data_IF_492646552869
#
_entry.id   IF_492646552869
#
_cell.length_a   1.000
_cell.length_b   1.000
_cell.length_c   1.000
_cell.angle_alpha   90.00
_cell.angle_beta   90.00
_cell.angle_gamma   90.00
#
_symmetry.space_group_name_H-M   'P 1'
#
loop_
_entity.id
_entity.type
_entity.pdbx_description
1 polymer ?
#
# COMPACT_ATOMS: atom_id res chain seq x y z
N UNK A 1 0.82 6.11 15.08
CA UNK A 1 0.80 4.27 15.87
C UNK A 1 -0.26 4.70 16.62
N UNK A 2 -0.66 5.75 17.82
CA UNK A 2 -1.58 5.73 18.91
C UNK A 2 -2.85 5.95 18.48
N UNK A 3 -2.74 6.35 17.32
CA UNK A 3 -4.12 6.25 16.45
C UNK A 3 -4.96 4.78 15.74
N UNK A 4 -4.19 4.22 15.29
CA UNK A 4 -4.06 3.13 15.17
C UNK A 4 -5.20 2.22 16.40
N UNK A 5 -4.44 2.24 17.13
CA UNK A 5 -4.72 1.24 18.28
C UNK A 5 -6.24 1.79 18.89
N UNK A 6 -6.55 2.81 18.85
CA UNK A 6 -7.76 3.41 19.14
C UNK A 6 -8.98 2.85 18.76
N UNK A 7 -9.17 2.44 17.56
CA UNK A 7 -10.16 2.09 16.21
C UNK A 7 -10.20 0.30 16.85
N UNK A 8 -9.12 -0.29 17.03
CA UNK A 8 -9.47 -1.62 18.01
C UNK A 8 -10.45 -2.04 19.15
N UNK A 9 -10.34 -0.34 19.85
CA UNK A 9 -11.01 -0.63 21.06
C UNK A 9 -12.93 0.09 20.82
N UNK A 10 -13.04 0.44 19.50
CA UNK A 10 -14.16 1.56 19.36
C UNK A 10 -14.93 0.86 18.22
N UNK A 11 -14.71 -0.17 17.36
CA UNK A 11 -14.85 -0.96 16.58
C UNK A 11 -16.13 -1.52 17.10
N UNK A 12 -17.45 -1.25 17.60
CA UNK A 12 -18.54 -1.93 18.52
C UNK A 12 -19.71 -2.46 17.13
N UNK A 13 -19.83 -3.49 16.93
CA UNK A 13 -21.55 -3.67 15.99
C UNK A 13 -20.67 -3.05 14.59
N UNK A 14 -20.85 -3.95 13.50
CA UNK A 14 -20.52 -3.78 12.15
C UNK A 14 -20.91 -2.39 11.69
N UNK A 15 -20.04 -1.51 11.70
CA UNK A 15 -19.59 -0.28 10.79
C UNK A 15 -20.09 -0.15 9.63
N UNK A 16 -21.32 1.04 9.25
CA UNK A 16 -21.03 1.01 7.90
C UNK A 16 -19.65 1.64 7.46
N UNK A 17 -18.96 0.57 6.13
CA UNK A 17 -17.82 0.73 5.90
C UNK A 17 -18.17 0.73 4.22
N UNK A 18 -16.84 0.99 3.53
CA UNK A 18 -17.45 0.87 1.77
C UNK A 18 -17.35 -0.96 2.01
N UNK A 19 -16.44 -1.61 2.59
CA UNK A 19 -17.06 -2.98 2.29
C UNK A 19 -18.56 -3.18 2.50
N UNK A 20 -19.11 -3.12 3.48
CA UNK A 20 -20.14 -3.16 3.74
C UNK A 20 -21.25 -2.99 2.80
N UNK A 21 -20.93 -1.59 2.09
CA UNK A 21 -21.43 -1.05 0.68
C UNK A 21 -21.53 -2.06 -0.54
N UNK A 22 -20.45 -2.21 -0.58
CA UNK A 22 -19.92 -2.95 -1.99
C UNK A 22 -20.47 -4.69 -1.86
N UNK A 23 -20.73 -5.30 -0.01
CA UNK A 23 -21.49 -6.09 0.19
C UNK A 23 -22.94 -6.27 -0.52
N UNK A 24 -23.17 -5.04 -0.11
CA UNK A 24 -24.57 -5.45 -0.60
C UNK A 24 -24.97 -4.90 -2.00
N UNK A 25 -24.06 -4.34 -2.78
CA UNK A 25 -23.99 -4.63 -4.24
C UNK A 25 -23.55 -6.21 -4.53
N UNK A 26 -23.82 -7.03 -4.25
CA UNK A 26 -22.95 -8.25 -4.75
C UNK A 26 -21.46 -8.73 -4.79
N UNK A 27 -20.65 -7.55 -3.95
CA UNK A 27 -19.28 -8.08 -4.28
C UNK A 27 -18.67 -9.06 -3.32
N UNK A 28 -17.53 -9.55 -3.31
CA UNK A 28 -16.77 -10.73 -2.70
C UNK A 28 -15.89 -9.59 -2.24
N UNK A 29 -15.71 -8.88 -0.68
CA UNK A 29 -14.49 -8.74 -0.21
C UNK A 29 -13.14 -8.78 0.36
N UNK A 30 -12.47 -8.94 -0.07
CA UNK A 30 -11.12 -9.58 -0.11
C UNK A 30 -10.19 -9.17 0.66
N UNK A 31 -9.32 -8.92 1.72
CA UNK A 31 -8.02 -7.72 2.30
C UNK A 31 -7.03 -9.05 2.82
N UNK A 32 -6.03 -8.49 1.26
CA UNK A 32 -4.84 -8.88 1.78
C UNK A 32 -3.39 -9.31 2.03
N UNK A 33 -3.12 -8.95 3.25
CA UNK A 33 -1.70 -8.11 3.88
C UNK A 33 -0.41 -9.31 4.25
N UNK A 34 0.56 -9.11 3.17
CA UNK A 34 1.68 -10.11 3.23
C UNK A 34 2.83 -9.64 4.66
N UNK A 35 1.73 -9.88 6.13
CA UNK A 35 2.56 -9.62 7.13
C UNK A 35 1.32 -10.57 8.33
N UNK A 36 1.91 -10.43 9.86
CA UNK A 36 0.85 -11.71 10.12
C UNK A 36 -0.10 -10.34 11.13
N UNK A 37 -1.19 -11.49 10.83
CA UNK A 37 -2.38 -11.66 11.13
C UNK A 37 -2.88 -10.37 12.80
N UNK A 38 -1.65 -10.57 13.10
CA UNK A 38 -1.60 -10.34 14.94
C UNK A 38 -1.70 -9.20 14.93
N UNK A 39 -0.55 -8.70 13.61
CA UNK A 39 0.03 -7.44 13.22
C UNK A 39 -0.72 -5.87 13.17
N UNK A 40 -1.33 -4.86 14.11
CA UNK A 40 -2.21 -3.88 13.89
C UNK A 40 -3.51 -4.57 14.27
N UNK A 41 -3.87 -5.78 15.21
CA UNK A 41 -4.96 -6.19 15.23
C UNK A 41 -5.97 -6.73 14.35
N UNK A 42 -5.56 -6.98 13.32
CA UNK A 42 -6.11 -7.09 11.95
C UNK A 42 -7.47 -8.21 12.40
N UNK A 43 -6.28 -9.79 13.22
CA UNK A 43 -7.44 -10.39 13.01
C UNK A 43 -8.53 -10.05 13.84
N UNK A 44 -8.87 -9.36 14.65
CA UNK A 44 -9.89 -8.57 15.49
C UNK A 44 -10.50 -7.90 14.36
N UNK A 45 -9.95 -6.86 13.81
CA UNK A 45 -10.45 -5.70 13.51
C UNK A 45 -11.50 -5.88 12.18
N UNK A 46 -10.86 -6.93 11.24
CA UNK A 46 -11.33 -7.06 9.87
C UNK A 46 -12.40 -8.19 9.73
N UNK A 47 -12.30 -9.36 10.59
CA UNK A 47 -14.05 -9.52 10.79
C UNK A 47 -14.85 -8.79 10.98
N UNK A 48 -14.92 -7.65 12.22
CA UNK A 48 -16.18 -6.58 11.81
C UNK A 48 -16.22 -5.59 10.72
N UNK A 49 -14.87 -5.34 10.00
CA UNK A 49 -15.38 -4.83 8.93
C UNK A 49 -16.19 -5.59 8.00
N UNK A 50 -16.07 -6.57 8.01
CA UNK A 50 -17.07 -7.53 7.07
C UNK A 50 -16.46 -8.25 5.76
N UNK A 51 -14.91 -8.32 6.09
CA UNK A 51 -14.20 -9.16 4.76
C UNK A 51 -14.77 -10.72 4.60
N UNK A 52 -15.36 -11.09 3.76
CA UNK A 52 -15.74 -12.48 3.21
C UNK A 52 -14.03 -13.67 2.98
N UNK A 53 -13.03 -12.93 2.47
CA UNK A 53 -11.65 -13.49 3.03
C UNK A 53 -10.46 -12.69 3.41
N UNK A 54 -9.63 -13.12 4.14
CA UNK A 54 -8.43 -12.60 4.65
C UNK A 54 -7.71 -13.57 4.74
N UNK A 55 -6.34 -12.82 3.93
CA UNK A 55 -4.98 -13.66 3.57
C UNK A 55 -3.69 -12.92 4.33
N UNK A 56 -3.24 -13.48 4.77
CA UNK A 56 -2.27 -12.86 5.36
C UNK A 56 -0.58 -13.93 5.43
N UNK A 57 0.28 -13.78 6.01
CA UNK A 57 1.74 -14.18 5.78
C UNK A 57 1.75 -15.22 5.29
N UNK A 58 1.25 -16.37 5.34
CA UNK A 58 0.64 -17.44 5.17
C UNK A 58 0.29 -18.27 3.86
N UNK A 59 0.03 -16.80 3.55
CA UNK A 59 -0.86 -17.33 1.90
C UNK A 59 0.36 -16.94 0.71
N UNK A 60 1.40 -16.20 1.27
CA UNK A 60 1.91 -15.76 0.13
C UNK A 60 3.30 -16.38 0.03
N UNK A 61 4.00 -16.54 -0.91
CA UNK A 61 5.16 -17.00 -0.90
C UNK A 61 6.28 -16.54 -0.18
N UNK A 62 6.74 -17.28 0.55
CA UNK A 62 7.95 -17.13 1.95
C UNK A 62 9.18 -16.90 1.09
N UNK A 63 9.35 -16.88 -0.62
CA UNK A 63 10.39 -17.30 -0.70
C UNK A 63 11.00 -15.81 -1.46
N UNK A 64 9.87 -15.15 -1.89
CA UNK A 64 9.53 -13.77 -2.55
C UNK A 64 9.75 -12.91 -1.53
N UNK A 65 10.97 -12.56 -0.87
CA UNK A 65 11.06 -11.72 0.00
C UNK A 65 12.26 -10.41 -0.33
N UNK A 66 12.46 -9.07 -0.60
CA UNK A 66 12.91 -7.69 -0.26
C UNK A 66 13.44 -8.09 1.02
N UNK A 67 14.63 -7.92 1.78
CA UNK A 67 14.99 -7.61 2.83
C UNK A 67 14.29 -8.44 3.83
N UNK A 68 13.03 -8.54 4.63
CA UNK A 68 12.77 -9.03 5.89
C UNK A 68 11.18 -9.18 5.34
N UNK A 69 10.85 -8.15 4.13
CA UNK A 69 9.43 -8.44 3.82
C UNK A 69 9.02 -9.00 2.47
N UNK A 70 7.90 -9.56 2.43
CA UNK A 70 7.48 -9.87 0.95
C UNK A 70 7.32 -8.79 -0.11
N UNK A 71 7.51 -9.43 -1.01
CA UNK A 71 7.63 -8.07 -2.17
C UNK A 71 5.79 -7.46 -2.63
N UNK A 72 5.86 -6.47 -2.84
CA UNK A 72 4.51 -6.37 -3.98
C UNK A 72 4.34 -7.17 -4.76
N UNK A 73 5.46 -7.02 -5.27
CA UNK A 73 4.80 -7.67 -6.59
C UNK A 73 4.09 -9.28 -6.06
N UNK A 74 4.62 -10.06 -4.96
CA UNK A 74 3.56 -11.26 -4.97
C UNK A 74 2.41 -10.75 -4.27
N UNK A 75 2.05 -9.93 -3.66
CA UNK A 75 0.64 -9.32 -3.35
C UNK A 75 -0.02 -9.06 -4.78
N UNK A 76 0.36 -8.56 -5.46
CA UNK A 76 0.06 -8.22 -6.95
C UNK A 76 -0.35 -9.83 -7.46
N UNK A 77 0.90 -10.80 -7.33
CA UNK A 77 0.29 -12.28 -8.14
C UNK A 77 -0.80 -12.62 -7.69
N UNK A 78 -0.93 -12.56 -6.13
CA UNK A 78 -1.72 -13.36 -5.66
C UNK A 78 -3.15 -12.53 -5.63
N UNK A 79 -3.74 -11.32 -5.91
CA UNK A 79 -4.16 -10.80 -6.33
C UNK A 79 -5.33 -11.28 -7.84
N UNK A 80 -4.17 -10.83 -8.72
CA UNK A 80 -4.23 -11.69 -9.47
C UNK A 80 -4.72 -12.95 -10.37
N UNK A 81 -3.74 -13.89 -9.31
CA UNK A 81 -4.65 -14.67 -9.08
C UNK A 81 -5.86 -15.77 -8.77
N UNK A 82 -5.83 -14.52 -7.61
CA UNK A 82 -7.53 -14.75 -7.56
C UNK A 82 -8.33 -14.29 -8.09
N UNK A 83 -8.34 -13.34 -8.55
CA UNK A 83 -8.92 -12.72 -9.78
C UNK A 83 -9.03 -13.71 -11.00
N UNK A 84 -8.38 -14.71 -11.32
CA UNK A 84 -8.46 -15.73 -12.52
C UNK A 84 -9.33 -16.45 -12.17
N UNK A 85 -9.16 -17.15 -11.02
CA UNK A 85 -9.83 -18.37 -10.04
C UNK A 85 -11.35 -17.53 -10.06
N UNK A 86 -11.82 -16.53 -10.08
CA UNK A 86 -13.00 -16.37 -9.74
C UNK A 86 -13.97 -17.01 -10.27
N UNK A 87 -15.39 -17.35 -10.04
CA UNK A 87 -16.40 -17.51 -10.11
C UNK A 87 -16.84 -16.84 -11.37
N UNK A 88 -17.85 -17.72 -12.30
CA UNK A 88 -18.51 -16.77 -13.13
C UNK A 88 -19.62 -15.69 -12.87
N UNK A 89 -19.16 -14.41 -13.33
CA UNK A 89 -19.87 -13.08 -12.88
C UNK A 89 -19.62 -12.96 -11.49
N UNK A 90 -18.32 -13.12 -10.88
CA UNK A 90 -18.00 -12.72 -9.25
C UNK A 90 -17.65 -11.32 -9.68
N UNK A 91 -17.78 -10.77 -8.51
CA UNK A 91 -17.21 -8.87 -8.68
C UNK A 91 -17.13 -9.40 -7.49
N UNK A 92 -15.01 -8.73 -7.70
CA UNK A 92 -14.39 -8.55 -6.71
C UNK A 92 -14.02 -7.09 -6.29
N UNK A 93 -13.48 -7.34 -4.95
CA UNK A 93 -13.04 -6.44 -4.38
C UNK A 93 -12.14 -6.74 -3.20
N UNK A 94 -10.85 -6.00 -4.03
CA UNK A 94 -9.57 -6.39 -3.48
C UNK A 94 -8.77 -4.99 -2.36
N UNK A 95 -8.51 -5.14 -0.92
CA UNK A 95 -7.96 -4.59 -0.14
C UNK A 95 -6.50 -5.31 -0.11
N UNK A 96 -5.69 -4.55 -0.66
CA UNK A 96 -4.47 -5.08 -0.66
C UNK A 96 -2.78 -4.16 0.19
N UNK A 97 -2.98 -4.10 1.06
CA UNK A 97 -1.85 -3.37 2.19
C UNK A 97 -0.60 -4.02 1.97
N UNK A 98 0.75 -3.30 1.23
CA UNK A 98 1.82 -3.55 1.35
C UNK A 98 2.72 -3.91 2.20
N UNK A 99 3.69 -4.61 2.14
CA UNK A 99 4.84 -4.01 3.62
C UNK A 99 5.91 -4.46 2.87
N UNK A 100 6.63 -4.40 1.92
CA UNK A 100 7.85 -4.75 0.87
C UNK A 100 8.43 -2.56 2.00
N UNK A 101 7.96 -1.47 1.57
CA UNK A 101 8.11 -0.39 1.84
C UNK A 101 8.20 -0.13 3.44
N UNK A 102 8.12 -0.59 4.43
CA UNK A 102 7.74 -0.87 5.85
C UNK A 102 9.33 -0.29 6.64
N UNK A 103 9.16 0.71 7.04
CA UNK A 103 10.71 1.11 7.88
C UNK A 103 11.28 0.27 8.44
N UNK A 104 12.51 0.68 8.73
CA UNK A 104 13.90 0.35 9.35
C UNK A 104 14.82 -0.04 7.50
N UNK A 105 15.49 1.31 7.87
CA UNK A 105 16.27 1.79 6.19
C UNK A 105 17.35 1.58 6.64
N UNK A 106 18.19 1.28 7.74
CA UNK A 106 19.81 1.18 8.58
C UNK A 106 20.45 0.66 8.07
N UNK A 107 19.88 -0.83 7.80
CA UNK A 107 20.11 -2.12 7.72
C UNK A 107 20.70 -2.48 6.36
N UNK A 108 21.73 -3.46 5.99
CA UNK A 108 22.39 -3.97 4.76
C UNK A 108 21.68 -5.46 5.02
N UNK A 109 21.03 -5.24 3.26
CA UNK A 109 20.62 -6.57 3.18
C UNK A 109 20.87 -7.62 1.86
N UNK A 110 21.71 -8.53 2.13
CA UNK A 110 22.35 -9.68 0.63
C UNK A 110 21.32 -9.47 0.01
N UNK A 111 19.64 -9.53 0.21
CA UNK A 111 19.18 -9.90 -1.08
C UNK A 111 18.16 -8.39 -1.51
N UNK A 112 18.88 -7.34 -0.76
CA UNK A 112 18.16 -6.11 -1.70
C UNK A 112 19.32 -5.13 -1.42
N UNK A 113 20.26 -4.97 -3.18
CA UNK A 113 20.82 -4.16 -3.82
C UNK A 113 20.26 -2.84 -4.29
N UNK A 114 20.73 -2.17 -3.01
CA UNK A 114 20.65 -0.59 -3.33
C UNK A 114 20.92 -0.32 -4.51
N UNK A 115 20.65 0.05 -5.47
CA UNK A 115 20.83 0.38 -6.76
C UNK A 115 20.55 2.32 -7.32
N UNK A 116 19.89 2.85 -6.43
CA UNK A 116 19.05 4.13 -6.55
C UNK A 116 19.42 4.95 -5.76
N UNK A 117 19.80 6.09 -6.68
CA UNK A 117 20.10 7.07 -5.68
C UNK A 117 21.28 7.33 -4.80
N UNK A 118 22.41 8.14 -5.48
CA UNK A 118 23.15 8.15 -4.51
C UNK A 118 23.19 10.33 -4.38
N UNK A 119 22.88 10.55 -4.05
CA UNK A 119 22.40 11.92 -3.59
C UNK A 119 23.64 12.88 -3.08
N UNK A 120 24.84 12.59 -3.87
CA UNK A 120 26.20 13.22 -3.71
C UNK A 120 26.48 13.07 -1.97
N UNK A 121 25.96 12.45 -1.10
CA UNK A 121 26.32 12.13 0.02
C UNK A 121 26.07 11.11 0.37
N UNK A 122 26.48 9.75 1.20
CA UNK A 122 25.88 8.50 1.41
C UNK A 122 24.08 8.52 2.52
N UNK A 123 23.13 9.39 2.09
CA UNK A 123 22.22 9.23 2.36
C UNK A 123 21.67 7.71 2.88
N UNK A 124 22.07 6.26 3.32
CA UNK A 124 21.73 5.33 3.71
C UNK A 124 20.36 4.62 3.27
N UNK A 125 19.26 5.63 4.53
CA UNK A 125 18.37 5.40 4.82
C UNK A 125 17.64 5.93 3.44
N UNK A 126 18.01 6.95 2.96
CA UNK A 126 17.34 7.57 1.65
C UNK A 126 17.22 6.79 0.85
N UNK A 127 18.39 6.23 0.36
CA UNK A 127 18.92 5.25 -1.00
C UNK A 127 18.60 3.68 -0.71
N UNK A 128 18.25 3.69 0.65
CA UNK A 128 17.31 2.33 0.69
C UNK A 128 16.14 3.07 0.19
N UNK A 129 15.18 3.40 1.14
CA UNK A 129 13.87 3.61 0.89
C UNK A 129 13.26 3.97 -0.87
N UNK A 130 14.27 5.17 -1.60
CA UNK A 130 14.01 5.06 -2.94
C UNK A 130 14.19 4.05 -3.61
N UNK A 131 15.15 3.05 -3.28
CA UNK A 131 15.28 1.89 -4.03
C UNK A 131 13.59 0.86 -4.22
N UNK A 132 13.06 0.90 -2.98
CA UNK A 132 11.94 -0.01 -2.47
C UNK A 132 10.69 0.45 -3.31
N UNK A 133 10.78 2.41 -3.30
CA UNK A 133 9.84 2.69 -3.91
C UNK A 133 9.87 2.59 -5.42
N UNK A 134 10.85 2.04 -5.60
CA UNK A 134 11.53 2.20 -7.48
C UNK A 134 10.70 0.25 -7.49
N UNK A 135 10.89 -0.59 -6.74
CA UNK A 135 10.71 -1.75 -6.78
C UNK A 135 9.02 -1.76 -7.03
N UNK A 136 8.59 -1.15 -5.65
CA UNK A 136 7.22 -0.62 -6.01
C UNK A 136 6.58 -0.50 -7.03
N UNK A 137 7.07 0.88 -7.95
CA UNK A 137 7.07 1.21 -8.63
C UNK A 137 6.57 -0.02 -10.14
N UNK A 138 7.64 -0.57 -10.33
CA UNK A 138 7.59 -1.76 -11.22
C UNK A 138 6.71 -2.73 -10.95
N UNK A 139 6.47 -3.22 -9.56
CA UNK A 139 5.30 -3.59 -9.28
C UNK A 139 4.29 -3.46 -9.91
N UNK A 140 3.52 -2.26 -9.10
CA UNK A 140 2.17 -1.34 -9.81
C UNK A 140 2.03 -1.39 -11.13
N UNK A 141 3.45 -0.71 -12.00
CA UNK A 141 3.38 -1.24 -13.29
C UNK A 141 2.63 -2.30 -13.96
N UNK A 142 3.67 -3.49 -13.27
CA UNK A 142 2.95 -5.36 -13.83
C UNK A 142 1.55 -5.41 -13.54
N UNK A 143 1.05 -5.12 -12.38
CA UNK A 143 -0.39 -4.91 -12.23
C UNK A 143 -1.48 -4.12 -12.83
N UNK A 144 -1.13 -2.53 -13.37
CA UNK A 144 -1.52 -2.28 -14.08
C UNK A 144 -1.57 -2.77 -16.02
N UNK A 145 -0.19 -3.46 -16.13
CA UNK A 145 -0.41 -3.94 -17.30
C UNK A 145 -0.95 -5.19 -17.46
N UNK A 146 -1.39 -6.05 -16.54
CA UNK A 146 -2.13 -7.13 -16.31
C UNK A 146 -3.42 -6.61 -17.22
N UNK A 147 -4.19 -5.95 -15.78
CA UNK A 147 -5.67 -5.46 -15.78
C UNK A 147 -5.87 -4.10 -17.08
N UNK A 148 -5.08 -3.78 -17.84
CA UNK A 148 -5.35 -3.24 -18.62
C UNK A 148 -5.99 -3.82 -20.07
N UNK A 149 -5.39 -5.34 -20.18
CA UNK A 149 -5.74 -6.15 -21.27
C UNK A 149 -6.73 -7.33 -21.15
N UNK A 150 -7.57 -6.84 -19.52
CA UNK A 150 -8.80 -7.99 -19.16
C UNK A 150 -10.26 -7.26 -19.72
N UNK A 151 -11.24 -8.11 -20.33
CA UNK A 151 -12.24 -7.32 -21.09
C UNK A 151 -13.36 -6.92 -19.64
N UNK A 152 -13.21 -7.26 -18.52
CA UNK A 152 -14.09 -6.65 -17.27
C UNK A 152 -13.74 -5.28 -17.11
N UNK A 153 -14.49 -4.75 -16.22
CA UNK A 153 -14.04 -3.43 -15.61
C UNK A 153 -13.50 -2.95 -14.61
N UNK A 154 -12.10 -2.78 -14.91
CA UNK A 154 -11.80 -2.46 -13.51
C UNK A 154 -11.05 -1.73 -12.96
N UNK A 155 -11.66 -1.00 -11.73
CA UNK A 155 -10.58 0.35 -11.05
C UNK A 155 -9.62 0.11 -9.90
N UNK A 156 -8.35 0.84 -10.36
CA UNK A 156 -7.26 0.29 -9.02
C UNK A 156 -7.55 1.93 -8.58
N UNK A 157 -7.52 1.93 -7.18
CA UNK A 157 -7.22 3.27 -6.18
C UNK A 157 -5.86 2.90 -5.45
N UNK A 158 -4.70 4.12 -5.85
CA UNK A 158 -3.41 3.40 -5.29
C UNK A 158 -3.56 4.72 -4.31
N UNK A 159 -2.67 4.48 -3.55
CA UNK A 159 -2.19 5.43 -2.24
C UNK A 159 -1.74 5.23 -1.02
N UNK A 160 -0.23 5.97 -0.69
CA UNK A 160 0.81 5.45 0.45
C UNK A 160 -0.54 5.82 1.80
N UNK A 161 0.12 4.97 2.79
CA UNK A 161 -0.73 5.46 4.29
C UNK A 161 0.21 6.76 4.82
N UNK A 162 1.53 6.67 4.92
CA UNK A 162 1.99 7.80 5.44
C UNK A 162 3.19 7.77 5.02
N UNK A 163 3.95 9.10 4.77
CA UNK A 163 5.81 9.26 4.48
C UNK A 163 6.41 8.49 5.45
N UNK A 164 7.81 8.27 4.58
CA UNK A 164 9.15 7.52 5.68
C UNK A 164 9.47 8.53 6.73
N UNK A 165 9.94 7.85 7.37
CA UNK A 165 10.95 8.03 8.57
C UNK A 165 11.97 8.06 8.69
N UNK A 166 12.49 8.90 7.48
CA UNK A 166 14.31 9.54 7.36
C UNK A 166 15.06 9.90 8.72
N UNK A 167 16.54 10.25 8.25
CA UNK A 167 17.32 10.73 9.00
C UNK A 167 17.24 12.26 8.63
N UNK A 168 17.34 12.54 9.92
CA UNK A 168 17.04 14.65 9.74
C UNK A 168 17.59 15.20 8.42
N UNK A 169 19.10 14.57 8.35
CA UNK A 169 20.18 15.27 7.62
C UNK A 169 19.31 15.18 6.25
N UNK A 170 18.93 14.26 5.31
CA UNK A 170 18.51 13.88 4.73
C UNK A 170 16.94 15.40 4.17
N UNK A 171 16.38 15.88 5.20
CA UNK A 171 15.14 16.94 4.70
C UNK A 171 16.04 18.45 3.89
N UNK A 172 17.19 19.00 4.55
CA UNK A 172 17.69 19.80 3.94
C UNK A 172 17.93 19.94 2.89
N UNK A 173 18.26 18.17 2.13
CA UNK A 173 18.28 18.44 0.62
C UNK A 173 16.80 18.73 -0.07
N UNK A 174 16.15 17.80 0.69
CA UNK A 174 14.54 18.43 -0.29
C UNK A 174 14.04 19.35 -0.08
N UNK A 175 14.04 20.03 1.07
CA UNK A 175 13.51 21.17 1.29
C UNK A 175 14.30 22.50 1.60
N UNK A 176 15.88 22.56 1.14
CA UNK A 176 16.86 23.21 1.41
C UNK A 176 17.23 23.98 3.24
N UNK A 177 16.60 23.92 3.86
CA UNK A 177 16.44 23.77 5.36
C UNK A 177 15.83 22.41 6.32
N UNK A 178 16.22 22.41 7.29
CA UNK A 178 16.09 21.32 8.45
C UNK A 178 14.59 21.53 8.77
N UNK A 179 14.41 20.46 9.62
CA UNK A 179 12.48 20.32 9.96
C UNK A 179 11.85 21.50 10.79
N UNK A 180 13.25 21.72 11.51
CA UNK A 180 12.75 22.97 12.65
C UNK A 180 12.49 24.52 12.16
N UNK A 181 13.11 24.47 10.38
CA UNK A 181 12.94 26.14 9.57
C UNK A 181 11.54 25.45 8.49
N UNK A 182 10.89 25.01 8.33
CA UNK A 182 9.75 24.58 8.33
C UNK A 182 8.46 25.64 8.65
N UNK A 183 7.63 26.03 7.49
CA UNK A 183 6.64 26.66 7.78
C UNK A 183 5.46 25.90 7.67
N UNK A 184 4.11 26.24 8.01
CA UNK A 184 2.92 25.21 8.19
C UNK A 184 2.81 24.35 7.04
N UNK A 185 2.45 25.23 5.91
CA UNK A 185 2.18 24.47 4.75
C UNK A 185 3.45 23.47 4.18
N UNK A 186 4.94 23.75 4.83
CA UNK A 186 6.14 22.57 4.08
C UNK A 186 5.69 21.21 5.88
N UNK A 187 5.50 21.87 6.23
CA UNK A 187 5.14 20.85 7.72
C UNK A 187 3.76 19.58 6.34
N UNK A 188 2.93 20.45 6.36
CA UNK A 188 2.01 19.66 6.13
C UNK A 188 2.03 18.76 4.74
N UNK A 189 3.17 19.16 4.12
CA UNK A 189 3.97 18.12 3.07
C UNK A 189 4.63 16.89 3.33
N UNK A 190 5.03 16.80 4.36
CA UNK A 190 5.65 15.63 5.15
C UNK A 190 4.54 14.32 5.31
N UNK A 191 3.19 14.89 5.41
CA UNK A 191 1.90 14.22 5.47
C UNK A 191 1.10 13.72 4.26
N UNK A 192 1.61 14.40 3.15
CA UNK A 192 1.36 14.40 1.65
C UNK A 192 1.34 13.03 1.16
N UNK A 193 0.98 11.67 0.74
CA UNK A 193 1.08 10.67 0.33
C UNK A 193 0.71 10.67 -1.44
N UNK A 194 1.34 10.13 -2.32
CA UNK A 194 0.99 10.11 -3.81
C UNK A 194 -0.34 9.35 -3.65
N UNK A 195 -1.16 9.49 -4.94
CA UNK A 195 -3.03 8.49 -4.48
C UNK A 195 -2.96 9.01 -6.35
N UNK A 196 -3.64 8.14 -6.65
CA UNK A 196 -3.91 7.68 -8.78
C UNK A 196 -5.24 6.90 -7.99
N UNK A 197 -6.24 7.21 -9.15
CA UNK A 197 -7.06 6.10 -9.87
C UNK A 197 -6.85 5.69 -11.04
N UNK A 198 -6.28 4.67 -11.34
CA UNK A 198 -6.57 4.24 -13.03
C UNK A 198 -7.81 3.40 -12.79
N UNK A 199 -8.52 3.34 -14.36
CA UNK A 199 -9.49 2.19 -15.22
C UNK A 199 -8.90 1.44 -16.28
N UNK A 200 -9.15 0.40 -16.46
CA UNK A 200 -9.05 0.08 -17.81
C UNK A 200 -10.71 -0.11 -18.92
N UNK A 201 -11.36 1.32 -18.51
CA UNK A 201 -12.50 2.32 -19.09
C UNK A 201 -12.02 3.12 -19.05
N UNK A 202 -13.33 3.74 -20.06
CA UNK A 202 -13.38 5.36 -20.11
C UNK A 202 -14.38 6.40 -19.10
N UNK A 203 -13.53 6.90 -18.53
CA UNK A 203 -14.25 7.70 -17.53
C UNK A 203 -14.89 9.09 -17.42
N UNK A 204 -15.28 9.84 -17.47
CA UNK A 204 -15.52 11.16 -17.36
C UNK A 204 -14.37 12.21 -16.98
N UNK A 205 -13.86 12.92 -17.77
CA UNK A 205 -12.81 13.49 -16.97
C UNK A 205 -13.54 14.78 -15.81
N UNK A 206 -13.42 14.96 -14.45
CA UNK A 206 -13.76 16.02 -14.05
C UNK A 206 -13.01 16.04 -13.27
N UNK A 207 -13.25 17.57 -12.88
CA UNK A 207 -12.22 18.23 -12.05
C UNK A 207 -12.55 18.57 -11.03
N UNK A 208 -12.04 17.23 -10.10
CA UNK A 208 -12.75 17.81 -8.78
C UNK A 208 -11.97 18.49 -7.82
N UNK A 209 -12.30 19.84 -7.17
CA UNK A 209 -11.86 20.53 -6.19
C UNK A 209 -12.11 20.06 -4.74
N UNK A 210 -11.46 19.30 -4.00
CA UNK A 210 -11.31 19.07 -3.31
C UNK A 210 -10.83 19.34 -1.93
N UNK A 211 -11.19 20.55 -0.98
CA UNK A 211 -10.85 21.34 -0.27
C UNK A 211 -11.47 20.75 1.17
#
# INVERSE_FOLDING_TARGET
>A
QRQMCIRDRYISDTPTTIVSNLKDDGYTCIAMHPYYETGWSRNLVYPHIGFDEMHFIDYFDQTKILREYITDQELYDKIIRRYENRKNNEKLFFMGITMQNHGGYTETYDNFPENYYKVGRSYTDANQYLSLVHESDEAVKNLISYFSKVDDPVEIIFFGDHQPSLNSNFYPILNGKGLTGLTEDELEKLYTVPFFIWTNYDTPEETVDIT
#
